data_IF_194364217645
#
_entry.id   IF_194364217645
#
_cell.length_a   1.000
_cell.length_b   1.000
_cell.length_c   1.000
_cell.angle_alpha   90.00
_cell.angle_beta   90.00
_cell.angle_gamma   90.00
#
_symmetry.space_group_name_H-M   'P 1'
#
loop_
_entity.id
_entity.type
_entity.pdbx_description
1 polymer ?
#
# COMPACT_ATOMS: atom_id res chain seq x y z
N UNK A 1 10.95 -3.16 -28.51
CA UNK A 1 10.42 -3.28 -26.96
C UNK A 1 11.18 -3.78 -25.95
N UNK A 2 11.43 -3.36 -24.48
CA UNK A 2 12.20 -3.14 -23.13
C UNK A 2 12.10 -4.32 -23.16
N UNK A 3 13.20 -5.50 -22.80
CA UNK A 3 13.25 -6.58 -22.04
C UNK A 3 12.59 -6.51 -21.10
N UNK A 4 12.74 -5.83 -20.00
CA UNK A 4 12.34 -5.40 -18.59
C UNK A 4 11.04 -5.93 -18.35
N UNK A 5 10.09 -5.16 -19.12
CA UNK A 5 9.05 -4.53 -19.41
C UNK A 5 8.48 -5.70 -19.68
N UNK A 6 8.62 -6.58 -20.80
CA UNK A 6 8.39 -8.14 -21.43
C UNK A 6 8.39 -8.72 -20.03
N UNK A 7 9.67 -9.03 -19.53
CA UNK A 7 9.57 -10.03 -18.18
C UNK A 7 9.18 -9.89 -17.46
N UNK A 8 8.46 -8.68 -16.79
CA UNK A 8 7.51 -8.13 -15.84
C UNK A 8 6.42 -8.92 -16.10
N UNK A 9 5.97 -8.72 -17.23
CA UNK A 9 4.29 -8.88 -17.78
C UNK A 9 4.12 -10.08 -17.96
N UNK A 10 5.22 -11.09 -18.62
CA UNK A 10 5.12 -12.39 -18.59
C UNK A 10 5.28 -12.89 -17.50
N UNK A 11 5.84 -13.05 -16.38
CA UNK A 11 6.34 -13.40 -15.30
C UNK A 11 5.54 -13.40 -14.11
N UNK A 12 4.82 -12.36 -14.09
CA UNK A 12 3.79 -11.84 -12.91
C UNK A 12 2.77 -11.78 -13.09
N UNK A 13 1.63 -11.80 -12.04
CA UNK A 13 0.13 -11.51 -11.78
C UNK A 13 -0.14 -10.14 -11.17
N UNK A 14 -1.03 -9.63 -11.94
CA UNK A 14 -0.86 -7.85 -11.50
C UNK A 14 -2.19 -7.55 -12.23
N UNK A 15 -2.53 -6.42 -12.39
CA UNK A 15 -3.85 -5.42 -12.57
C UNK A 15 -3.57 -4.48 -13.70
N UNK A 16 -3.55 -4.45 -14.85
CA UNK A 16 -3.48 -2.97 -16.00
C UNK A 16 -4.74 -1.69 -15.83
N UNK A 17 -4.55 -1.36 -15.45
CA UNK A 17 -5.60 -0.04 -15.78
C UNK A 17 -5.46 0.55 -16.69
N UNK A 18 -5.41 0.72 -17.80
CA UNK A 18 -5.45 1.79 -19.46
C UNK A 18 -6.28 2.78 -19.72
N UNK A 19 -6.03 3.88 -19.88
CA UNK A 19 -6.97 4.93 -20.77
C UNK A 19 -6.46 5.03 -22.20
N UNK A 20 -5.59 4.32 -22.74
CA UNK A 20 -5.05 4.18 -23.99
C UNK A 20 -6.25 2.90 -24.92
N UNK A 21 -6.32 3.39 -25.74
CA UNK A 21 -7.01 2.52 -26.43
C UNK A 21 -6.98 0.88 -27.26
N UNK A 22 -5.43 1.00 -27.42
CA UNK A 22 -4.63 -0.01 -27.85
C UNK A 22 -4.81 -1.26 -26.75
N UNK A 23 -3.89 -2.25 -27.57
CA UNK A 23 -3.88 -3.74 -26.95
C UNK A 23 -2.22 -3.88 -26.59
N UNK A 24 -1.88 -2.85 -26.16
CA UNK A 24 -0.11 -3.09 -25.83
C UNK A 24 0.17 -3.71 -24.50
N UNK A 25 -0.68 -3.54 -23.63
CA UNK A 25 -0.55 -4.56 -22.22
C UNK A 25 -1.03 -5.85 -22.25
N UNK A 26 -1.81 -6.34 -23.21
CA UNK A 26 -2.35 -7.73 -23.80
C UNK A 26 -1.44 -8.06 -24.39
N UNK A 27 -0.24 -7.72 -25.34
CA UNK A 27 0.27 -7.97 -26.33
C UNK A 27 2.28 -8.14 -24.92
N UNK A 28 2.10 -7.43 -24.60
CA UNK A 28 3.05 -7.68 -23.28
C UNK A 28 2.82 -9.42 -22.60
N UNK A 29 1.70 -9.09 -22.35
CA UNK A 29 1.44 -10.20 -21.22
C UNK A 29 1.05 -11.56 -21.76
N UNK A 30 1.24 -11.39 -23.29
CA UNK A 30 0.57 -12.55 -23.73
C UNK A 30 -0.76 -12.59 -23.88
N UNK A 31 -1.46 -13.00 -24.79
CA UNK A 31 -2.82 -13.53 -24.75
C UNK A 31 -3.99 -14.42 -23.84
N UNK A 32 -2.72 -15.78 -23.79
CA UNK A 32 -3.37 -16.68 -23.33
C UNK A 32 -3.43 -16.57 -21.64
N UNK A 33 -2.61 -15.73 -21.16
CA UNK A 33 -2.36 -14.63 -19.52
C UNK A 33 -3.60 -13.67 -19.62
N UNK A 34 -4.00 -13.27 -20.55
CA UNK A 34 -4.90 -11.88 -20.31
C UNK A 34 -6.45 -11.92 -20.48
N UNK A 35 -6.90 -11.00 -19.67
CA UNK A 35 -8.38 -10.62 -19.75
C UNK A 35 -8.21 -9.46 -20.32
N UNK A 36 -8.96 -9.61 -20.92
CA UNK A 36 -9.39 -8.02 -21.35
C UNK A 36 -10.78 -7.58 -21.05
N UNK A 37 -10.86 -6.29 -20.01
CA UNK A 37 -12.11 -6.14 -19.63
C UNK A 37 -12.71 -4.04 -20.25
N UNK A 38 -13.22 -4.18 -20.90
CA UNK A 38 -13.56 -2.99 -21.75
C UNK A 38 -15.24 -2.59 -21.87
N UNK A 39 -15.43 -1.34 -22.14
CA UNK A 39 -17.07 -1.57 -22.18
C UNK A 39 -17.85 -1.85 -23.29
N UNK A 40 -19.01 -2.10 -23.06
CA UNK A 40 -19.51 -2.51 -24.51
C UNK A 40 -19.34 -3.78 -24.86
N UNK A 41 -18.42 -4.58 -23.90
CA UNK A 41 -18.11 -5.91 -24.38
C UNK A 41 -18.78 -6.77 -23.01
N UNK A 42 -18.99 -8.09 -22.89
CA UNK A 42 -19.36 -8.98 -21.79
C UNK A 42 -17.38 -9.24 -21.25
N UNK A 43 -18.11 -8.69 -19.86
CA UNK A 43 -16.61 -9.74 -18.74
C UNK A 43 -16.64 -10.65 -18.72
N UNK A 44 -15.22 -11.04 -19.18
CA UNK A 44 -14.75 -12.36 -18.89
C UNK A 44 -14.76 -12.95 -17.45
N UNK A 45 -15.46 -14.58 -17.43
CA UNK A 45 -15.78 -15.42 -16.28
C UNK A 45 -14.67 -15.70 -15.82
N UNK A 46 -13.46 -16.34 -17.19
CA UNK A 46 -12.51 -17.21 -16.28
C UNK A 46 -11.21 -16.44 -15.45
N UNK A 47 -10.83 -16.91 -14.79
CA UNK A 47 -9.13 -16.55 -13.95
C UNK A 47 -8.20 -16.41 -14.75
N UNK A 48 -7.61 -15.28 -15.11
CA UNK A 48 -6.45 -14.89 -16.06
C UNK A 48 -5.49 -14.09 -15.10
N UNK A 49 -4.23 -14.46 -15.08
CA UNK A 49 -3.00 -13.93 -14.37
C UNK A 49 -2.95 -12.56 -14.15
N UNK A 50 -3.32 -11.82 -15.76
CA UNK A 50 -2.93 -10.25 -16.17
C UNK A 50 -4.70 -9.72 -16.33
N UNK A 51 -4.94 -8.76 -16.16
CA UNK A 51 -6.56 -8.01 -15.95
C UNK A 51 -6.20 -6.73 -16.17
N UNK A 52 -6.50 -6.53 -17.72
CA UNK A 52 -6.62 -5.06 -18.26
C UNK A 52 -7.98 -4.68 -18.51
N UNK A 53 -7.98 -3.52 -17.73
CA UNK A 53 -9.01 -2.80 -17.36
C UNK A 53 -9.04 -1.71 -18.51
N UNK A 54 -9.18 -1.34 -19.89
CA UNK A 54 -9.93 -0.43 -20.33
C UNK A 54 -10.74 0.80 -20.35
N UNK A 55 -10.53 1.59 -19.20
CA UNK A 55 -11.70 2.54 -18.55
C UNK A 55 -11.90 3.49 -19.54
N UNK A 56 -11.46 4.01 -20.85
CA UNK A 56 -11.75 4.84 -21.74
C UNK A 56 -13.05 4.21 -23.25
N UNK A 57 -12.42 2.84 -22.90
CA UNK A 57 -12.79 1.70 -23.93
C UNK A 57 -11.51 1.60 -24.81
N UNK A 58 -11.48 0.50 -25.96
CA UNK A 58 -10.47 -0.14 -26.43
C UNK A 58 -10.85 -0.34 -27.92
N UNK A 59 -9.83 -0.16 -28.63
CA UNK A 59 -10.04 -0.55 -30.26
C UNK A 59 -11.38 -1.38 -30.69
N UNK A 60 -11.18 -2.64 -29.99
CA UNK A 60 -12.47 -3.54 -29.65
C UNK A 60 -13.40 -3.38 -29.83
N UNK A 61 -13.85 -2.32 -29.53
CA UNK A 61 -15.36 -2.03 -28.97
C UNK A 61 -15.57 0.14 -29.69
N UNK A 62 -15.18 0.85 -30.52
CA UNK A 62 -15.23 1.81 -30.80
C UNK A 62 -16.02 2.57 -30.64
N UNK A 63 -17.32 2.05 -30.07
CA UNK A 63 -18.94 3.09 -29.86
C UNK A 63 -18.65 3.31 -28.35
N UNK A 64 -18.31 2.36 -27.86
CA UNK A 64 -17.83 2.61 -25.98
C UNK A 64 -16.57 3.43 -26.11
N UNK A 65 -16.25 4.05 -26.64
CA UNK A 65 -14.68 4.77 -26.55
C UNK A 65 -14.77 6.28 -25.64
N UNK A 66 -14.18 6.77 -25.01
CA UNK A 66 -14.41 8.22 -24.04
C UNK A 66 -13.44 8.70 -25.32
N UNK A 67 -14.12 9.28 -25.89
CA UNK A 67 -13.64 10.40 -26.49
C UNK A 67 -13.57 12.16 -26.45
N UNK A 68 -14.80 12.37 -26.54
CA UNK A 68 -15.80 13.72 -26.77
C UNK A 68 -15.88 14.18 -24.80
N UNK A 69 -15.66 15.30 -25.09
CA UNK A 69 -15.63 16.28 -23.68
C UNK A 69 -16.88 15.24 -22.73
N UNK A 70 -18.63 15.34 -23.38
CA UNK A 70 -19.27 14.97 -23.41
C UNK A 70 -19.40 13.64 -22.70
N UNK A 71 -18.40 12.47 -23.56
CA UNK A 71 -18.14 11.40 -23.12
C UNK A 71 -17.36 11.33 -21.41
N UNK A 72 -16.09 12.37 -21.31
CA UNK A 72 -15.67 12.27 -19.96
C UNK A 72 -16.58 12.69 -19.24
N UNK A 73 -17.36 13.80 -19.18
CA UNK A 73 -18.51 14.24 -18.43
C UNK A 73 -18.71 13.27 -17.98
N UNK A 74 -19.68 12.00 -18.67
CA UNK A 74 -20.21 11.16 -18.33
C UNK A 74 -20.02 9.91 -18.01
N UNK A 75 -18.49 9.33 -18.07
CA UNK A 75 -17.29 9.02 -17.53
C UNK A 75 -17.34 9.25 -15.92
N UNK A 76 -17.19 10.46 -15.97
CA UNK A 76 -17.03 10.96 -14.37
C UNK A 76 -18.15 10.99 -13.20
N UNK A 77 -19.05 11.88 -13.96
CA UNK A 77 -20.32 11.76 -13.05
C UNK A 77 -21.18 10.46 -13.57
N UNK A 78 -21.04 9.54 -14.03
CA UNK A 78 -21.58 7.90 -13.86
C UNK A 78 -21.03 7.15 -13.04
N UNK A 79 -22.35 6.64 -12.80
CA UNK A 79 -21.69 5.21 -11.61
C UNK A 79 -21.81 4.22 -12.39
N UNK A 80 -20.56 4.52 -13.27
CA UNK A 80 -20.20 3.69 -14.32
C UNK A 80 -19.28 2.04 -13.48
N UNK A 81 -19.65 0.67 -13.96
CA UNK A 81 -18.86 0.13 -13.30
C UNK A 81 -17.55 0.20 -13.35
N UNK A 82 -16.65 0.57 -14.26
CA UNK A 82 -15.26 1.04 -14.26
C UNK A 82 -14.86 1.86 -13.37
N UNK A 83 -15.97 2.99 -12.96
CA UNK A 83 -15.42 4.40 -12.29
C UNK A 83 -15.21 3.54 -10.73
N UNK A 84 -16.32 2.77 -10.36
CA UNK A 84 -16.21 2.31 -9.42
C UNK A 84 -15.34 0.90 -9.22
N UNK A 85 -14.89 0.39 -10.05
CA UNK A 85 -13.78 -1.04 -10.63
C UNK A 85 -12.38 -0.22 -10.13
N UNK A 86 -12.34 1.09 -10.31
CA UNK A 86 -11.11 1.99 -10.70
C UNK A 86 -10.90 2.18 -8.80
N UNK A 87 -11.84 2.70 -8.42
CA UNK A 87 -11.67 3.16 -7.06
C UNK A 87 -11.83 2.25 -5.97
N UNK A 88 -12.27 0.64 -6.78
CA UNK A 88 -12.41 -0.71 -5.41
C UNK A 88 -10.34 -0.82 -5.86
N UNK A 89 -10.37 -0.36 -7.29
CA UNK A 89 -8.21 -1.40 -7.27
C UNK A 89 -7.38 -0.33 -6.52
N UNK A 90 -8.12 1.21 -6.61
CA UNK A 90 -7.48 1.80 -5.23
C UNK A 90 -6.93 1.11 -4.35
N UNK A 91 -7.97 1.11 -3.85
CA UNK A 91 -8.27 0.37 -1.96
C UNK A 91 -7.53 -0.65 -1.91
N UNK A 92 -7.42 -1.75 -2.81
CA UNK A 92 -7.51 -2.96 -2.72
C UNK A 92 -5.79 -3.10 -3.00
N UNK A 93 -4.83 -2.40 -3.31
CA UNK A 93 -3.41 -2.88 -4.51
C UNK A 93 -2.63 -1.64 -3.85
N UNK A 94 -1.36 -1.87 -4.23
CA UNK A 94 -0.12 -0.98 -4.42
C UNK A 94 -0.22 -0.28 -6.24
N UNK A 95 -0.25 0.86 -6.38
CA UNK A 95 -0.64 1.48 -7.46
C UNK A 95 0.62 2.43 -8.13
N UNK A 96 0.94 1.79 -9.05
CA UNK A 96 2.19 2.52 -9.84
C UNK A 96 1.52 3.05 -11.00
N UNK A 97 1.89 4.42 -10.99
CA UNK A 97 1.37 5.47 -12.00
C UNK A 97 2.58 5.40 -13.23
N UNK A 98 2.49 5.35 -14.54
CA UNK A 98 3.34 4.90 -15.52
C UNK A 98 2.62 5.78 -16.50
N UNK A 99 3.56 6.77 -17.06
CA UNK A 99 3.70 7.53 -18.23
C UNK A 99 2.37 8.14 -17.86
N UNK A 100 1.92 8.82 -17.13
CA UNK A 100 0.68 9.83 -17.04
C UNK A 100 1.22 11.24 -16.26
N UNK A 101 0.50 12.12 -16.60
CA UNK A 101 1.03 13.47 -15.75
C UNK A 101 -0.13 13.69 -14.74
N UNK A 102 -0.12 13.66 -13.68
CA UNK A 102 -0.42 14.07 -12.49
C UNK A 102 -1.64 15.85 -12.83
N UNK A 103 -1.41 16.11 -14.17
CA UNK A 103 -2.21 17.38 -14.65
C UNK A 103 -3.26 16.65 -15.30
N UNK A 104 -3.98 15.80 -14.75
CA UNK A 104 -5.32 15.03 -15.30
C UNK A 104 -6.08 15.15 -14.13
N UNK A 105 -7.08 16.00 -14.32
CA UNK A 105 -7.95 16.73 -13.55
C UNK A 105 -9.51 15.29 -13.08
N UNK A 106 -9.10 14.27 -13.85
CA UNK A 106 -9.82 13.01 -14.28
C UNK A 106 -8.85 11.94 -12.58
N UNK A 107 -7.79 11.64 -13.67
CA UNK A 107 -7.00 10.73 -12.14
C UNK A 107 -7.09 11.70 -10.70
N UNK A 108 -7.01 12.89 -10.32
CA UNK A 108 -7.16 13.62 -9.27
C UNK A 108 -8.07 13.24 -8.86
N UNK A 109 -9.28 13.61 -9.41
CA UNK A 109 -10.70 13.55 -9.21
C UNK A 109 -10.27 11.99 -8.57
N UNK A 110 -10.18 11.27 -8.99
CA UNK A 110 -10.10 9.53 -8.62
C UNK A 110 -9.31 9.20 -7.45
N UNK A 111 -7.95 9.72 -7.69
CA UNK A 111 -7.19 9.54 -5.99
C UNK A 111 -7.26 10.22 -4.98
N UNK A 112 -8.27 11.66 -5.06
CA UNK A 112 -8.65 12.67 -3.74
C UNK A 112 -9.91 11.83 -3.11
N UNK A 113 -10.68 11.15 -3.83
CA UNK A 113 -11.64 9.85 -3.45
C UNK A 113 -11.42 8.51 -2.60
N UNK A 114 -9.88 8.48 -3.02
CA UNK A 114 -9.14 7.17 -2.44
C UNK A 114 -8.55 7.91 -1.26
N UNK A 115 -8.15 9.13 -1.17
CA UNK A 115 -7.32 9.85 -0.20
C UNK A 115 -8.54 9.99 1.24
N UNK A 116 -9.57 10.34 0.82
CA UNK A 116 -10.66 10.79 1.36
C UNK A 116 -11.13 9.56 2.45
N UNK A 117 -11.04 8.24 1.74
CA UNK A 117 -11.57 7.50 2.47
C UNK A 117 -10.65 6.43 3.27
N UNK A 118 -9.42 6.71 3.24
CA UNK A 118 -7.81 6.65 3.24
C UNK A 118 -7.81 7.66 4.63
N UNK A 119 -8.16 8.60 4.69
CA UNK A 119 -7.90 9.78 5.66
C UNK A 119 -7.39 8.95 7.64
N UNK A 120 -8.35 8.13 7.20
CA UNK A 120 -8.03 7.70 8.59
C UNK A 120 -7.00 6.08 8.93
N UNK A 121 -6.65 5.93 7.78
CA UNK A 121 -5.53 5.13 7.68
C UNK A 121 -4.13 5.43 7.78
N UNK A 122 -3.23 5.84 8.89
CA UNK A 122 -1.87 6.05 9.25
C UNK A 122 -1.04 5.23 8.28
N UNK A 123 -1.65 3.79 7.64
CA UNK A 123 -0.78 3.37 6.73
C UNK A 123 -0.30 4.08 5.51
N UNK A 124 0.80 4.17 5.29
CA UNK A 124 1.19 5.34 4.11
C UNK A 124 0.14 4.69 2.72
N UNK A 125 0.32 5.56 1.83
CA UNK A 125 -0.27 5.75 0.97
C UNK A 125 0.65 4.42 0.16
N UNK A 126 -0.49 3.57 -0.60
CA UNK A 126 0.44 2.89 -1.90
C UNK A 126 -0.32 3.43 -3.65
N UNK A 127 0.14 4.75 -3.42
CA UNK A 127 0.25 4.95 -4.69
C UNK A 127 1.90 5.64 -4.98
N UNK A 128 2.19 5.26 -6.14
CA UNK A 128 3.57 5.73 -6.50
C UNK A 128 3.41 5.98 -7.78
N UNK A 129 4.30 7.00 -8.48
CA UNK A 129 4.32 8.08 -9.54
C UNK A 129 5.55 8.05 -10.13
N UNK A 130 5.50 7.40 -11.13
CA UNK A 130 7.28 6.95 -11.77
C UNK A 130 7.11 8.45 -13.06
N UNK A 131 8.15 9.42 -13.13
CA UNK A 131 8.40 10.25 -13.28
C UNK A 131 10.06 10.09 -13.87
N UNK A 132 10.12 10.48 -15.49
CA UNK A 132 11.28 11.00 -16.01
C UNK A 132 12.07 12.05 -15.76
N UNK A 133 11.23 13.22 -15.47
CA UNK A 133 11.90 14.04 -15.25
C UNK A 133 11.83 14.50 -13.55
N UNK A 134 12.97 15.33 -13.21
CA UNK A 134 13.29 15.57 -11.40
C UNK A 134 12.18 16.72 -11.56
N UNK A 135 11.64 16.64 -10.09
CA UNK A 135 10.16 17.37 -9.59
C UNK A 135 10.97 17.83 -8.64
N UNK A 136 10.82 19.15 -8.20
CA UNK A 136 11.21 20.06 -6.97
C UNK A 136 10.50 19.12 -5.57
N UNK A 137 11.24 19.56 -4.75
CA UNK A 137 10.56 18.84 -3.42
C UNK A 137 9.05 19.36 -2.99
N UNK A 138 9.08 20.47 -3.49
CA UNK A 138 7.41 21.10 -2.46
C UNK A 138 6.62 20.58 -3.56
N UNK A 139 7.15 20.23 -4.68
CA UNK A 139 5.86 19.73 -5.79
C UNK A 139 5.55 18.01 -5.17
N UNK A 140 6.76 17.62 -4.99
CA UNK A 140 6.50 16.02 -4.29
C UNK A 140 5.92 16.06 -2.93
N UNK A 141 5.86 16.91 -2.17
CA UNK A 141 5.00 17.12 -0.75
C UNK A 141 3.59 17.66 -1.13
N UNK A 142 3.76 18.71 -2.28
CA UNK A 142 2.39 18.78 -2.27
C UNK A 142 1.46 17.44 -2.51
N UNK A 143 1.88 16.49 -3.73
CA UNK A 143 1.43 15.40 -4.61
C UNK A 143 1.28 14.60 -2.61
N UNK A 144 1.98 14.01 -2.05
CA UNK A 144 2.08 13.17 -1.21
C UNK A 144 0.63 14.00 -0.17
N UNK A 145 0.65 15.36 0.17
CA UNK A 145 -0.18 15.58 1.12
C UNK A 145 -1.44 16.08 0.82
N UNK A 146 -1.94 15.94 -0.80
CA UNK A 146 -2.77 16.51 -1.03
C UNK A 146 -3.47 15.33 -1.66
N UNK A 147 -3.24 14.36 -2.16
CA UNK A 147 -2.99 13.14 -2.97
C UNK A 147 -2.66 11.74 -2.61
N UNK A 148 -1.74 11.62 -1.64
CA UNK A 148 -1.30 10.59 -1.17
C UNK A 148 -0.03 9.70 -1.72
N UNK A 149 0.31 10.68 -3.29
CA UNK A 149 0.70 9.70 -3.84
C UNK A 149 2.41 10.53 -3.70
N UNK A 150 3.08 9.18 -3.51
CA UNK A 150 4.88 8.73 -4.14
C UNK A 150 5.19 9.72 -5.09
N UNK A 151 6.51 10.12 -5.37
CA UNK A 151 6.70 10.08 -6.47
C UNK A 151 8.48 9.76 -6.62
N UNK A 152 8.48 9.21 -7.74
CA UNK A 152 9.91 8.33 -8.25
C UNK A 152 10.19 9.03 -9.27
N UNK A 153 11.09 9.91 -9.13
CA UNK A 153 11.35 10.92 -10.53
C UNK A 153 13.26 10.36 -10.68
N UNK A 154 13.55 11.09 -11.97
CA UNK A 154 14.76 10.67 -12.30
C UNK A 154 14.93 9.08 -13.08
N UNK A 155 13.67 8.56 -13.21
CA UNK A 155 13.29 7.28 -13.55
C UNK A 155 12.90 6.83 -14.65
N UNK A 156 13.38 6.35 -15.83
CA UNK A 156 13.16 5.31 -16.93
C UNK A 156 12.18 4.89 -16.59
N UNK A 157 10.74 4.75 -17.09
CA UNK A 157 9.89 3.10 -17.02
C UNK A 157 10.76 2.04 -17.53
N UNK A 158 11.87 1.66 -18.19
CA UNK A 158 12.76 0.71 -18.59
C UNK A 158 13.55 0.51 -17.29
N UNK A 159 14.03 1.36 -16.30
CA UNK A 159 14.79 1.68 -15.47
C UNK A 159 14.22 1.06 -14.07
N UNK A 160 12.87 1.46 -14.02
CA UNK A 160 11.79 0.57 -12.97
C UNK A 160 11.52 -0.52 -13.12
N UNK A 161 11.63 -0.85 -14.03
CA UNK A 161 11.09 -2.36 -14.36
C UNK A 161 12.17 -3.38 -14.01
N UNK A 162 13.29 -2.97 -14.48
CA UNK A 162 15.03 -3.81 -14.00
C UNK A 162 14.83 -3.85 -12.76
N UNK A 163 14.93 -2.27 -12.08
CA UNK A 163 14.93 -2.50 -10.48
C UNK A 163 13.63 -2.99 -9.91
N UNK A 164 13.07 -3.40 -10.35
CA UNK A 164 11.29 -4.04 -9.66
C UNK A 164 11.71 -5.51 -10.35
N UNK A 165 12.44 -6.36 -11.54
CA UNK A 165 12.34 -7.44 -11.40
C UNK A 165 13.56 -7.84 -10.79
N UNK A 166 14.65 -7.50 -10.64
CA UNK A 166 16.35 -7.59 -9.42
C UNK A 166 15.43 -7.99 -8.02
N UNK A 167 14.61 -6.72 -7.25
CA UNK A 167 14.04 -6.88 -6.55
C UNK A 167 12.73 -8.20 -5.81
N UNK A 168 11.78 -8.62 -7.09
CA UNK A 168 10.35 -9.58 -6.77
C UNK A 168 11.35 -10.94 -6.04
N UNK A 169 12.23 -11.46 -6.60
CA UNK A 169 13.08 -13.08 -6.06
C UNK A 169 13.38 -12.55 -4.73
N UNK A 170 14.19 -11.68 -4.20
CA UNK A 170 14.25 -11.03 -2.62
C UNK A 170 12.77 -11.18 -1.98
N UNK A 171 12.01 -10.35 -2.53
CA UNK A 171 10.58 -9.79 -1.90
C UNK A 171 9.51 -11.11 -1.68
N UNK A 172 9.24 -12.10 -2.62
CA UNK A 172 9.18 -13.48 -2.28
C UNK A 172 9.18 -14.42 -1.35
N UNK A 173 11.15 -14.33 -0.95
CA UNK A 173 11.54 -15.27 -0.13
C UNK A 173 10.91 -14.49 0.99
N UNK A 174 10.87 -12.66 1.57
CA UNK A 174 10.94 -12.51 2.71
C UNK A 174 9.53 -12.65 2.80
N UNK A 175 8.27 -12.53 2.10
CA UNK A 175 6.93 -12.97 2.39
C UNK A 175 6.51 -14.24 3.00
N UNK A 176 7.24 -15.34 1.58
CA UNK A 176 7.09 -16.38 2.26
C UNK A 176 7.56 -17.05 3.65
N UNK A 177 9.03 -16.04 4.47
CA UNK A 177 9.31 -16.41 5.21
C UNK A 177 8.35 -15.94 6.51
N UNK A 178 7.98 -14.70 6.15
CA UNK A 178 6.93 -13.53 6.89
C UNK A 178 5.74 -15.15 7.28
N UNK A 179 5.43 -15.11 5.90
CA UNK A 179 3.81 -15.75 6.38
C UNK A 179 3.82 -17.55 6.76
N UNK A 180 5.54 -18.05 7.06
CA UNK A 180 5.56 -18.82 7.84
C UNK A 180 5.43 -18.75 9.03
N UNK A 181 6.48 -17.79 9.75
CA UNK A 181 6.66 -16.84 10.69
C UNK A 181 5.17 -16.36 11.52
N UNK A 182 4.67 -15.63 11.13
CA UNK A 182 3.37 -15.37 11.54
C UNK A 182 2.09 -16.43 11.68
N UNK A 183 2.46 -17.76 11.05
CA UNK A 183 1.42 -18.67 11.27
C UNK A 183 2.00 -19.94 12.60
N UNK A 184 2.96 -19.22 12.87
CA UNK A 184 4.11 -20.00 13.86
C UNK A 184 3.51 -19.13 15.34
N UNK A 185 3.45 -18.08 15.24
CA UNK A 185 3.51 -16.79 15.82
C UNK A 185 2.44 -16.99 16.12
N UNK A 186 0.78 -16.75 15.45
CA UNK A 186 -0.57 -17.18 16.29
C UNK A 186 -0.79 -18.05 16.34
N UNK A 187 -0.61 -19.16 15.87
CA UNK A 187 -1.28 -20.61 16.45
C UNK A 187 0.02 -21.24 17.60
N UNK A 188 1.21 -21.08 17.71
CA UNK A 188 2.04 -21.78 18.08
C UNK A 188 2.62 -20.83 19.86
N UNK A 189 2.31 -19.74 19.12
CA UNK A 189 2.59 -18.50 20.70
C UNK A 189 4.27 -18.50 20.46
N UNK A 190 5.06 -18.26 19.69
CA UNK A 190 6.09 -18.06 18.91
C UNK A 190 6.55 -16.52 19.41
N UNK A 191 7.19 -16.08 20.13
CA UNK A 191 7.78 -14.95 20.01
C UNK A 191 8.37 -14.44 18.93
N UNK A 192 8.00 -12.86 18.71
CA UNK A 192 9.54 -12.10 17.76
C UNK A 192 10.67 -11.93 18.89
N UNK A 193 11.87 -12.00 18.21
CA UNK A 193 12.82 -11.68 18.28
C UNK A 193 13.33 -10.19 18.46
N UNK A 194 14.26 -9.98 19.57
CA UNK A 194 14.39 -8.33 20.11
C UNK A 194 15.02 -8.05 18.90
N UNK A 195 15.83 -8.26 18.49
CA UNK A 195 16.74 -7.63 17.58
C UNK A 195 15.92 -7.47 16.05
N UNK A 196 14.44 -8.16 16.18
CA UNK A 196 13.62 -7.68 14.51
C UNK A 196 13.23 -6.53 15.30
N UNK A 197 12.60 -6.76 16.89
CA UNK A 197 11.48 -5.85 16.99
C UNK A 197 12.01 -4.44 16.86
N UNK A 198 13.36 -3.90 17.44
CA UNK A 198 14.26 -2.89 17.20
C UNK A 198 14.13 -2.12 16.06
N UNK A 199 13.93 -3.04 14.51
CA UNK A 199 14.21 -2.08 13.31
C UNK A 199 12.52 -1.58 12.66
N UNK A 200 12.81 -0.29 12.66
CA UNK A 200 11.49 0.66 12.28
C UNK A 200 10.59 -0.12 11.66
N UNK A 201 10.72 -0.71 10.50
CA UNK A 201 10.19 -1.43 9.68
C UNK A 201 9.61 -2.74 10.10
N UNK A 202 10.10 -3.11 10.87
CA UNK A 202 9.43 -4.67 11.92
C UNK A 202 7.47 -4.53 12.35
N UNK A 203 7.17 -3.35 12.35
CA UNK A 203 5.87 -3.28 12.88
C UNK A 203 5.49 -3.24 11.23
N UNK A 204 5.53 -3.19 10.60
CA UNK A 204 4.35 -3.10 9.36
C UNK A 204 4.96 -4.25 8.40
N UNK A 205 5.55 -5.08 8.35
CA UNK A 205 5.95 -6.29 8.57
C UNK A 205 5.48 -7.62 9.15
N UNK A 206 5.08 -7.13 10.99
CA UNK A 206 4.18 -7.75 10.80
C UNK A 206 2.45 -7.54 10.81
N UNK A 207 1.92 -6.23 10.48
CA UNK A 207 0.58 -6.32 10.35
C UNK A 207 0.28 -6.21 8.94
N UNK A 208 0.90 -5.93 8.20
CA UNK A 208 1.07 -6.72 6.64
C UNK A 208 1.10 -8.47 6.27
N UNK A 209 2.10 -9.34 7.05
CA UNK A 209 1.95 -10.79 7.41
C UNK A 209 0.79 -11.13 8.10
N UNK A 210 -0.13 -10.32 9.31
CA UNK A 210 -1.02 -10.69 10.00
C UNK A 210 -2.48 -10.05 9.00
N UNK A 211 -2.50 -9.47 8.36
CA UNK A 211 -3.56 -8.99 6.85
C UNK A 211 -3.79 -9.96 5.81
N UNK A 212 -2.56 -10.59 5.34
CA UNK A 212 -2.08 -11.20 4.06
C UNK A 212 -2.38 -12.41 4.40
N UNK A 213 -2.66 -12.42 5.89
CA UNK A 213 -3.13 -14.09 5.99
C UNK A 213 -4.35 -14.56 6.61
N UNK A 214 -4.51 -13.37 6.35
CA UNK A 214 -6.51 -13.25 6.38
C UNK A 214 -7.01 -13.45 7.73
N UNK A 215 -6.22 -13.23 8.97
CA UNK A 215 -6.18 -13.29 10.40
C UNK A 215 -7.32 -11.78 11.01
N UNK A 216 -8.42 -11.63 11.63
CA UNK A 216 -9.06 -10.66 11.78
C UNK A 216 -8.17 -9.92 13.35
N UNK A 217 -8.18 -8.78 13.22
CA UNK A 217 -7.24 -7.62 14.12
C UNK A 217 -8.15 -8.12 15.47
N UNK A 218 -9.14 -8.55 15.54
CA UNK A 218 -9.90 -8.93 17.01
C UNK A 218 -9.79 -10.27 17.43
N UNK A 219 -9.20 -10.82 16.09
CA UNK A 219 -8.74 -12.52 17.01
C UNK A 219 -8.43 -12.35 17.79
N UNK A 220 -8.07 -13.46 19.44
CA UNK A 220 -7.69 -13.17 20.08
C UNK A 220 -6.34 -13.66 20.60
N UNK A 221 -5.55 -14.70 19.40
CA UNK A 221 -4.55 -15.18 19.64
C UNK A 221 -3.83 -13.49 18.68
N UNK A 222 -4.27 -13.08 18.08
CA UNK A 222 -3.55 -11.49 17.49
C UNK A 222 -3.42 -10.30 18.13
N UNK A 223 -4.25 -10.36 18.92
CA UNK A 223 -4.38 -9.54 20.74
C UNK A 223 -2.96 -10.19 21.40
N UNK A 224 -3.40 -11.21 21.51
CA UNK A 224 -2.30 -11.62 22.09
C UNK A 224 -0.90 -11.64 21.98
N UNK A 225 -0.84 -11.66 20.41
CA UNK A 225 0.53 -10.84 19.78
C UNK A 225 0.82 -9.53 19.84
N UNK A 226 -0.21 -8.65 19.92
CA UNK A 226 -0.15 -7.57 20.12
C UNK A 226 0.73 -7.24 21.29
N UNK A 227 0.01 -7.79 22.33
CA UNK A 227 0.44 -7.51 23.68
C UNK A 227 1.78 -8.13 24.31
N UNK A 228 2.19 -9.31 23.69
CA UNK A 228 3.78 -9.27 23.54
C UNK A 228 4.78 -8.38 22.92
N UNK A 229 4.19 -7.90 21.84
CA UNK A 229 5.22 -6.97 21.07
C UNK A 229 5.01 -5.85 21.89
N UNK A 230 4.64 -5.21 22.26
CA UNK A 230 4.33 -4.56 23.18
C UNK A 230 5.09 -3.99 24.48
N UNK A 231 5.11 -5.25 24.89
CA UNK A 231 5.99 -5.43 26.31
C UNK A 231 7.03 -5.56 26.18
N UNK A 232 7.27 -6.39 24.96
CA UNK A 232 9.15 -5.99 24.49
C UNK A 232 9.24 -4.73 23.94
N UNK A 233 8.73 -4.06 23.21
CA UNK A 233 9.04 -2.88 23.33
C UNK A 233 9.32 -1.93 24.51
N UNK A 234 8.44 -1.61 25.41
CA UNK A 234 8.54 -1.42 26.66
C UNK A 234 9.81 -1.24 27.63
N UNK A 235 10.33 -2.52 27.47
CA UNK A 235 11.76 -3.04 27.85
C UNK A 235 12.69 -2.34 26.58
N UNK A 236 12.43 -2.53 25.66
CA UNK A 236 13.37 -1.68 24.67
C UNK A 236 13.51 -0.37 25.39
N UNK A 237 12.93 0.41 25.15
CA UNK A 237 12.83 2.24 26.00
C UNK A 237 12.98 2.12 27.40
N UNK A 238 13.35 0.74 28.28
CA UNK A 238 13.85 1.15 29.31
C UNK A 238 15.80 1.24 29.67
N UNK A 239 16.13 1.42 28.03
CA UNK A 239 17.81 1.11 27.98
C UNK A 239 17.91 2.24 27.63
N UNK A 240 19.49 3.00 28.40
CA UNK A 240 19.76 4.23 27.89
C UNK A 240 20.19 4.56 26.68
N UNK A 241 19.86 5.57 26.25
CA UNK A 241 19.69 6.02 24.92
C UNK A 241 18.48 5.65 24.23
N UNK A 242 17.68 4.81 24.13
CA UNK A 242 16.57 4.50 23.55
C UNK A 242 15.53 5.03 23.13
N UNK A 243 16.08 6.30 22.69
CA UNK A 243 14.93 7.24 21.50
C UNK A 243 14.87 6.98 20.66
N UNK A 244 15.22 6.32 19.64
CA UNK A 244 14.82 6.15 18.58
C UNK A 244 13.12 4.70 19.28
N UNK A 245 13.48 3.70 20.21
CA UNK A 245 12.90 2.46 20.43
C UNK A 245 11.29 3.10 21.09
N UNK A 246 10.98 5.14 21.78
CA UNK A 246 10.52 5.47 22.41
C UNK A 246 9.77 6.39 20.79
N UNK A 247 9.97 6.61 20.00
CA UNK A 247 9.55 7.04 18.64
C UNK A 247 9.11 5.80 18.26
N UNK A 248 9.63 4.72 17.92
CA UNK A 248 8.82 3.41 17.66
C UNK A 248 8.22 3.40 18.14
N UNK A 249 7.26 3.25 19.44
CA UNK A 249 6.43 2.46 20.22
C UNK A 249 5.45 3.52 20.18
N UNK A 250 5.85 5.28 20.13
CA UNK A 250 4.92 5.57 20.14
C UNK A 250 4.05 6.26 18.42
N UNK A 251 4.69 5.68 17.37
CA UNK A 251 4.65 5.69 16.18
C UNK A 251 3.66 4.42 16.24
N UNK A 252 3.95 2.92 17.07
CA UNK A 252 3.15 1.63 17.11
C UNK A 252 1.37 1.79 17.56
N UNK A 253 1.42 2.54 18.50
CA UNK A 253 0.61 2.69 19.29
C UNK A 253 -0.58 4.09 18.19
N UNK A 254 0.09 4.74 17.84
CA UNK A 254 -0.83 5.81 16.86
C UNK A 254 -1.43 4.70 16.13
N UNK A 255 -0.66 3.92 15.18
CA UNK A 255 -0.91 3.01 14.41
C UNK A 255 -1.89 2.10 14.76
N UNK A 256 -2.15 1.24 15.84
CA UNK A 256 -2.75 -0.01 16.44
C UNK A 256 -3.98 1.16 16.94
N UNK A 257 -3.84 2.12 17.29
CA UNK A 257 -5.47 2.96 17.06
C UNK A 257 -6.17 3.56 15.90
N UNK A 258 -5.58 3.71 14.89
CA UNK A 258 -6.16 3.69 13.99
C UNK A 258 -6.87 2.13 12.57
N UNK A 259 -6.15 1.04 13.33
CA UNK A 259 -5.95 0.19 12.87
C UNK A 259 -7.53 -0.53 13.29
N UNK A 260 -8.16 -0.47 14.39
CA UNK A 260 -9.17 -1.35 14.88
C UNK A 260 -9.67 -0.78 16.16
N UNK A 261 -10.70 -0.64 16.59
CA UNK A 261 -11.27 -0.52 17.61
C UNK A 261 -10.60 -1.05 19.04
N UNK A 262 -9.66 -0.02 19.89
CA UNK A 262 -8.82 -1.18 20.61
C UNK A 262 -9.68 -1.49 22.30
N UNK A 263 -10.80 -0.37 22.35
CA UNK A 263 -11.43 -0.75 23.48
C UNK A 263 -12.79 -1.66 23.54
N UNK A 264 -12.60 -2.56 24.85
CA UNK A 264 -13.55 -3.62 24.80
C UNK A 264 -12.54 -4.76 24.08
N UNK A 265 -11.21 -4.76 23.96
CA UNK A 265 -10.63 -6.07 23.55
C UNK A 265 -9.95 -6.26 24.47
N UNK A 266 -9.32 -7.25 24.49
CA UNK A 266 -8.19 -7.90 25.44
C UNK A 266 -6.61 -7.44 25.29
N UNK A 267 -6.25 -6.03 24.39
CA UNK A 267 -5.31 -5.35 24.19
C UNK A 267 -5.49 -4.30 24.83
N UNK A 268 -6.93 -3.75 25.33
CA UNK A 268 -7.15 -2.01 25.63
C UNK A 268 -6.01 -1.91 26.91
N UNK A 269 -6.54 -3.06 27.94
CA UNK A 269 -5.34 -2.28 28.96
C UNK A 269 -3.65 -2.04 28.77
N UNK A 270 -3.32 -3.40 28.00
CA UNK A 270 -1.61 -3.49 27.46
C UNK A 270 -1.57 -1.84 26.73
N UNK A 271 -2.66 -1.59 26.14
CA UNK A 271 -2.37 -0.24 24.73
C UNK A 271 -2.16 1.28 26.12
N UNK A 272 -3.41 1.20 26.88
CA UNK A 272 -3.51 2.25 28.06
C UNK A 272 -2.62 2.37 28.55
N UNK A 273 -1.83 1.18 28.64
CA UNK A 273 -0.34 1.03 30.20
C UNK A 273 0.92 1.70 29.20
N UNK A 274 1.07 0.90 27.91
CA UNK A 274 1.59 1.88 26.91
C UNK A 274 1.82 3.53 26.48
N UNK A 275 0.71 3.72 26.18
CA UNK A 275 0.35 5.05 26.06
C UNK A 275 0.88 6.08 27.20
N UNK A 276 0.30 5.81 28.56
CA UNK A 276 1.08 6.12 29.79
C UNK A 276 2.21 6.43 30.06
N UNK A 277 3.33 4.84 29.91
CA UNK A 277 4.80 4.80 29.68
C UNK A 277 5.14 5.75 28.58
N UNK A 278 4.70 5.68 27.37
CA UNK A 278 5.44 6.26 26.07
C UNK A 278 5.17 8.19 26.89
N UNK A 279 4.01 8.59 27.62
CA UNK A 279 3.93 9.85 28.05
C UNK A 279 4.63 10.61 29.31
N UNK A 280 4.65 9.51 30.50
CA UNK A 280 5.60 9.57 31.50
C UNK A 280 7.29 9.92 31.17
N UNK A 281 7.90 9.43 30.28
CA UNK A 281 9.00 9.14 29.95
C UNK A 281 9.34 10.23 29.50
N UNK A 282 8.56 11.27 28.29
CA UNK A 282 8.78 12.44 27.59
C UNK A 282 8.93 13.20 29.37
N UNK A 283 7.74 13.62 29.56
CA UNK A 283 7.92 14.17 31.13
C UNK A 283 9.50 14.17 31.72
N UNK A 284 10.08 13.31 31.86
CA UNK A 284 11.46 12.76 33.07
C UNK A 284 12.41 13.77 31.96
N UNK A 285 12.14 13.70 30.36
CA UNK A 285 13.04 14.11 29.87
C UNK A 285 13.37 15.72 29.84
N UNK A 286 12.14 16.10 29.60
CA UNK A 286 12.04 18.09 30.04
C UNK A 286 12.76 18.34 31.29
N UNK A 287 12.51 17.40 32.75
CA UNK A 287 13.41 17.97 33.54
C UNK A 287 14.94 18.01 33.54
N UNK A 288 15.13 16.53 32.73
CA UNK A 288 16.50 16.75 32.68
C UNK A 288 17.28 17.88 31.75
N UNK A 289 16.54 18.33 30.60
CA UNK A 289 16.85 19.52 29.79
C UNK A 289 17.06 20.56 30.79
N UNK A 290 16.31 20.58 31.91
CA UNK A 290 15.96 22.08 32.52
C UNK A 290 17.23 22.21 33.84
N UNK A 291 18.15 21.23 33.82
CA UNK A 291 19.05 21.25 34.73
C UNK A 291 20.48 20.87 34.30
N UNK A 292 20.83 20.87 32.60
CA UNK A 292 22.19 21.18 32.71
C UNK A 292 22.75 22.44 32.05
#
# INVERSE_FOLDING_TARGET
MNEYIQDFFKENTFKVITTNYDKLAEKLAGENRTCTITPGLPIPKYNCEVKVYHVHGSIDSPSDMVVTSEDYFRFINGNSYFSNKLSTVLHENTIVILGYSLSDANLKAIINEYKVFSRDNVMSSNIFLVSRGELLQPIKDYYFSCYGVRVIDKTEVSDFFRKLNDKIPEAKKIKDKLRHSIKSVIKNGREYKIEFLKLEDSFYHIISSISSSGYSWNNENVLNVFCNIIDKKIELTKKPGAWEQYEHLAKWLIYFGSLFEVKGTNFEKKYIQAVEHSMTCMNNLTKLATHG
#
